data_IF_806388441780
#
_entry.id   IF_806388441780
#
_cell.length_a   1.000
_cell.length_b   1.000
_cell.length_c   1.000
_cell.angle_alpha   90.00
_cell.angle_beta   90.00
_cell.angle_gamma   90.00
#
_symmetry.space_group_name_H-M   'P 1'
#
loop_
_entity.id
_entity.type
_entity.pdbx_description
1 polymer ?
#
# COMPACT_ATOMS: atom_id res chain seq x y z
N UNK A 1 -6.17 -41.16 21.74
CA UNK A 1 -6.15 -39.98 21.96
C UNK A 1 -6.57 -38.82 20.95
N UNK A 2 -8.00 -38.56 20.87
CA UNK A 2 -8.82 -38.46 19.99
C UNK A 2 -8.86 -36.24 19.62
N UNK A 3 -8.42 -36.08 18.41
CA UNK A 3 -8.79 -34.86 18.12
C UNK A 3 -9.17 -35.20 16.66
N UNK A 4 -10.47 -34.80 16.12
CA UNK A 4 -11.23 -34.65 15.35
C UNK A 4 -10.57 -33.63 14.52
N UNK A 5 -10.61 -33.25 13.27
CA UNK A 5 -10.26 -31.81 12.46
C UNK A 5 -11.32 -32.02 10.92
N UNK A 6 -12.40 -31.88 11.12
CA UNK A 6 -13.45 -31.58 10.39
C UNK A 6 -12.73 -29.72 10.05
N UNK A 7 -12.06 -30.20 8.29
CA UNK A 7 -11.88 -28.57 7.45
C UNK A 7 -13.39 -28.46 7.06
N UNK A 8 -14.32 -28.24 7.15
CA UNK A 8 -15.33 -27.62 5.88
C UNK A 8 -14.87 -26.02 5.65
N UNK A 9 -14.25 -25.47 5.08
CA UNK A 9 -13.62 -24.41 4.50
C UNK A 9 -14.14 -23.88 2.85
N UNK A 10 -15.81 -23.59 3.34
CA UNK A 10 -16.10 -22.62 2.55
C UNK A 10 -17.42 -22.14 3.57
N UNK A 11 -17.53 -20.92 3.36
CA UNK A 11 -18.22 -19.57 3.96
C UNK A 11 -17.94 -19.52 5.95
N UNK A 12 -16.97 -19.10 6.03
CA UNK A 12 -17.31 -18.24 7.67
C UNK A 12 -15.52 -17.30 7.61
N UNK A 13 -15.62 -15.85 7.21
CA UNK A 13 -14.90 -14.54 7.06
C UNK A 13 -15.72 -13.76 7.05
N UNK A 14 -15.77 -13.15 8.15
CA UNK A 14 -16.77 -12.07 8.77
C UNK A 14 -18.52 -12.79 8.99
N UNK A 15 -18.69 -13.17 10.18
CA UNK A 15 -19.72 -12.31 11.25
C UNK A 15 -19.57 -13.32 12.78
N UNK A 16 -19.25 -12.47 13.43
CA UNK A 16 -19.28 -13.00 14.44
C UNK A 16 -19.34 -12.06 16.19
N UNK A 17 -20.47 -11.11 16.52
CA UNK A 17 -20.78 -10.73 18.22
C UNK A 17 -20.33 -11.50 19.02
N UNK A 18 -20.49 -11.32 19.82
CA UNK A 18 -21.06 -11.22 21.37
C UNK A 18 -19.60 -10.78 22.23
N UNK A 19 -20.46 -10.34 23.52
CA UNK A 19 -20.01 -10.24 24.63
C UNK A 19 -19.43 -10.61 25.75
N UNK A 20 -18.62 -9.88 26.59
CA UNK A 20 -18.61 -9.58 27.59
C UNK A 20 -17.10 -10.10 28.67
N UNK A 21 -16.99 -8.97 29.38
CA UNK A 21 -16.51 -9.61 30.80
C UNK A 21 -14.62 -9.32 30.67
N UNK A 22 -14.51 -7.93 30.93
CA UNK A 22 -13.24 -7.59 32.09
C UNK A 22 -13.08 -8.83 33.49
N UNK A 23 -11.59 -9.21 33.13
CA UNK A 23 -11.16 -9.09 34.57
C UNK A 23 -9.15 -9.83 34.01
N UNK A 24 -8.77 -8.80 35.52
CA UNK A 24 -6.93 -8.57 35.24
C UNK A 24 -6.44 -9.83 36.37
N UNK A 25 -5.21 -10.01 35.57
CA UNK A 25 -4.28 -10.51 36.51
C UNK A 25 -3.28 -11.31 36.11
N UNK A 26 -1.91 -10.94 36.27
CA UNK A 26 -0.43 -11.17 36.51
C UNK A 26 0.11 -12.77 36.24
N UNK A 27 1.55 -12.51 36.06
CA UNK A 27 2.65 -13.34 35.91
C UNK A 27 2.88 -14.61 35.73
N UNK A 28 4.44 -14.66 34.95
CA UNK A 28 5.59 -15.63 34.99
C UNK A 28 5.52 -16.63 33.94
N UNK A 29 6.76 -16.40 32.97
CA UNK A 29 7.49 -17.24 32.28
C UNK A 29 7.65 -18.73 32.65
N UNK A 30 7.58 -19.38 31.18
CA UNK A 30 8.59 -20.24 30.91
C UNK A 30 8.73 -21.55 29.48
N UNK A 31 10.11 -21.02 29.03
CA UNK A 31 10.07 -21.43 27.51
C UNK A 31 9.55 -23.17 27.20
N UNK A 32 8.86 -23.43 25.65
CA UNK A 32 9.42 -24.44 24.59
C UNK A 32 8.98 -24.35 23.92
N UNK A 33 9.87 -24.10 22.35
CA UNK A 33 9.97 -24.97 21.12
C UNK A 33 8.80 -24.22 20.08
N UNK A 34 8.79 -24.31 18.85
CA UNK A 34 8.89 -24.45 17.76
C UNK A 34 7.48 -25.46 17.44
N UNK A 35 6.76 -24.74 16.51
CA UNK A 35 6.40 -25.50 15.08
C UNK A 35 5.64 -24.68 14.88
N UNK A 36 5.68 -23.77 13.89
CA UNK A 36 5.02 -22.64 13.02
C UNK A 36 4.66 -23.33 11.72
N UNK A 37 2.77 -23.80 11.61
CA UNK A 37 2.00 -23.99 10.97
C UNK A 37 2.46 -23.00 9.46
N UNK A 38 2.42 -22.86 8.54
CA UNK A 38 2.28 -21.85 7.64
C UNK A 38 1.03 -21.88 7.00
N UNK A 39 0.06 -20.89 7.46
CA UNK A 39 -0.90 -20.26 7.36
C UNK A 39 -0.49 -18.78 6.73
N UNK A 40 -0.06 -18.15 5.56
CA UNK A 40 0.10 -17.03 5.13
C UNK A 40 -1.21 -16.02 5.20
N UNK A 41 -1.49 -15.59 6.70
CA UNK A 41 -1.96 -14.37 6.81
C UNK A 41 -1.34 -13.44 6.31
N UNK A 42 -1.77 -12.20 4.95
CA UNK A 42 -1.15 -11.60 4.76
C UNK A 42 -1.22 -10.28 6.27
N UNK A 43 -0.15 -10.75 7.16
CA UNK A 43 0.15 -10.12 8.17
C UNK A 43 0.95 -9.07 8.08
N UNK A 44 0.61 -7.53 7.31
CA UNK A 44 1.08 -6.18 7.15
C UNK A 44 2.48 -6.07 8.51
N UNK A 45 3.57 -6.53 8.22
CA UNK A 45 4.44 -6.19 9.45
C UNK A 45 4.09 -4.99 10.00
N UNK A 46 4.27 -4.50 11.10
CA UNK A 46 4.23 -3.40 12.08
C UNK A 46 5.37 -2.41 10.98
N UNK A 47 4.84 -1.19 10.44
CA UNK A 47 5.56 -0.06 9.71
C UNK A 47 6.52 0.69 10.42
N UNK A 48 7.87 0.67 9.92
CA UNK A 48 8.95 1.24 11.02
C UNK A 48 8.61 2.89 11.16
N UNK A 49 9.07 3.49 12.34
CA UNK A 49 8.79 4.64 12.84
C UNK A 49 9.50 6.02 11.48
N UNK A 50 8.47 6.82 11.43
CA UNK A 50 8.76 8.09 10.20
C UNK A 50 9.59 8.60 10.62
N UNK A 51 10.63 9.02 9.66
CA UNK A 51 11.72 9.88 9.95
C UNK A 51 11.35 11.52 9.19
N UNK A 52 11.26 12.20 10.55
CA UNK A 52 10.58 13.16 10.15
C UNK A 52 11.82 14.68 10.33
N UNK A 53 13.21 14.16 10.54
CA UNK A 53 14.20 15.13 10.46
C UNK A 53 14.00 16.32 8.98
N UNK A 54 13.99 17.33 9.35
CA UNK A 54 14.32 18.58 8.04
C UNK A 54 15.67 18.29 7.75
N UNK A 55 15.92 17.91 6.53
CA UNK A 55 16.95 18.46 5.53
C UNK A 55 17.60 19.82 5.45
N UNK A 56 18.42 20.32 5.39
CA UNK A 56 18.62 21.81 5.06
C UNK A 56 17.99 21.94 3.57
N UNK A 57 17.24 22.62 2.65
CA UNK A 57 16.92 22.62 1.82
C UNK A 57 18.04 23.34 0.66
N UNK A 58 18.31 22.76 -0.18
CA UNK A 58 19.61 23.23 -1.26
C UNK A 58 18.92 24.89 -1.67
N UNK A 59 19.76 25.63 -2.23
CA UNK A 59 19.74 27.39 -3.08
C UNK A 59 18.60 26.81 -3.97
N UNK A 60 18.50 25.70 -4.96
CA UNK A 60 17.90 25.14 -6.09
C UNK A 60 16.33 25.18 -5.71
N UNK A 61 15.81 24.20 -4.53
CA UNK A 61 15.06 23.85 -3.98
C UNK A 61 13.73 24.98 -3.17
N UNK A 62 15.10 25.83 -2.78
CA UNK A 62 14.51 27.54 -2.41
C UNK A 62 13.58 28.05 -3.44
N UNK A 63 14.55 28.49 -4.31
CA UNK A 63 14.15 28.88 -5.77
C UNK A 63 13.05 28.65 -6.55
N UNK A 64 13.06 26.69 -6.48
CA UNK A 64 12.32 26.30 -7.25
C UNK A 64 11.15 26.75 -6.21
N UNK A 65 11.00 26.46 -4.61
CA UNK A 65 9.57 26.97 -3.87
C UNK A 65 9.21 28.34 -3.92
N UNK A 66 9.92 29.18 -4.26
CA UNK A 66 9.63 31.08 -4.46
C UNK A 66 8.88 30.93 -5.97
N UNK A 67 9.37 30.70 -7.23
CA UNK A 67 8.59 30.14 -8.31
C UNK A 67 7.54 29.46 -7.94
N UNK A 68 7.06 28.52 -7.39
CA UNK A 68 5.52 27.33 -7.18
C UNK A 68 5.18 28.75 -6.16
N UNK A 69 5.83 29.37 -5.26
CA UNK A 69 4.44 30.13 -4.83
C UNK A 69 4.15 31.34 -5.25
N UNK A 70 5.03 31.52 -5.86
CA UNK A 70 4.46 33.26 -6.78
C UNK A 70 3.31 32.40 -8.13
N UNK A 71 3.94 31.66 -8.74
CA UNK A 71 2.89 30.77 -9.23
C UNK A 71 1.41 30.89 -8.97
N UNK A 72 1.34 30.31 -7.64
CA UNK A 72 -0.19 29.73 -7.16
C UNK A 72 -0.46 31.09 -6.40
N UNK A 73 0.32 32.42 -6.29
CA UNK A 73 -0.31 33.50 -5.84
C UNK A 73 -0.83 34.04 -6.65
N UNK A 74 -0.75 33.82 -8.53
CA UNK A 74 -1.48 34.19 -9.37
C UNK A 74 -2.84 33.81 -9.67
N UNK A 75 -3.26 34.23 -10.75
CA UNK A 75 -4.79 34.40 -11.40
C UNK A 75 -5.02 32.84 -12.39
N UNK A 76 -3.47 32.90 -12.88
CA UNK A 76 -3.31 31.75 -14.41
C UNK A 76 -3.31 30.57 -13.84
N UNK A 77 -3.53 29.56 -12.89
CA UNK A 77 -3.24 28.39 -12.26
C UNK A 77 -3.76 27.73 -13.17
N UNK A 78 -2.87 26.88 -13.93
CA UNK A 78 -3.40 25.64 -15.17
C UNK A 78 -2.62 23.85 -14.05
N UNK A 79 -3.74 23.03 -14.35
CA UNK A 79 -3.10 21.40 -13.59
C UNK A 79 -1.96 21.24 -14.84
N UNK A 80 -1.76 21.40 -16.44
CA UNK A 80 -0.43 21.56 -16.67
C UNK A 80 0.87 21.60 -16.26
N UNK A 81 0.99 23.04 -15.74
CA UNK A 81 2.27 23.53 -14.93
C UNK A 81 2.38 23.18 -13.82
N UNK A 82 1.14 22.63 -13.10
CA UNK A 82 1.08 22.26 -11.94
C UNK A 82 1.25 20.70 -11.86
N UNK A 83 1.43 20.16 -12.59
CA UNK A 83 1.88 18.89 -13.40
C UNK A 83 3.32 19.20 -13.20
N UNK A 84 4.34 20.00 -13.77
CA UNK A 84 5.57 19.90 -14.80
C UNK A 84 6.37 20.34 -13.58
N UNK A 85 5.21 21.16 -12.33
CA UNK A 85 6.52 20.95 -11.10
C UNK A 85 6.82 20.31 -10.41
N UNK A 86 5.18 19.15 -9.94
CA UNK A 86 5.23 17.86 -9.23
C UNK A 86 5.65 17.00 -9.77
N UNK A 87 6.52 17.01 -11.48
CA UNK A 87 7.05 15.96 -12.05
C UNK A 87 8.93 16.15 -11.82
N UNK A 88 8.77 17.51 -11.69
CA UNK A 88 10.44 17.87 -11.92
C UNK A 88 10.71 17.44 -10.46
N UNK A 89 12.52 17.57 -10.53
CA UNK A 89 13.15 17.26 -9.41
C UNK A 89 12.51 18.08 -7.81
N UNK A 90 13.00 17.57 -6.82
CA UNK A 90 12.40 18.16 -5.60
C UNK A 90 10.52 18.23 -5.54
N UNK A 91 9.93 17.88 -6.54
CA UNK A 91 8.35 18.12 -6.57
C UNK A 91 8.07 19.58 -5.83
N UNK A 92 7.18 19.50 -4.82
CA UNK A 92 6.35 20.96 -4.69
C UNK A 92 7.31 21.26 -3.21
N UNK A 93 8.86 20.20 -3.37
CA UNK A 93 9.32 20.88 -1.59
C UNK A 93 9.05 21.15 -0.58
N UNK A 94 7.95 21.36 -0.03
CA UNK A 94 7.45 21.76 1.01
C UNK A 94 5.79 21.42 1.31
N UNK A 95 5.20 21.27 2.43
CA UNK A 95 4.16 21.02 2.79
C UNK A 95 3.33 21.96 2.98
N UNK A 96 4.03 23.47 2.91
CA UNK A 96 3.29 24.58 2.57
C UNK A 96 2.50 24.61 1.23
N UNK A 97 3.75 24.41 0.19
CA UNK A 97 3.22 24.31 -1.37
C UNK A 97 2.50 23.08 -1.06
N UNK A 98 2.03 21.95 -0.71
CA UNK A 98 1.66 21.00 -0.90
C UNK A 98 -0.12 21.01 -0.54
N UNK A 99 0.08 21.83 0.43
CA UNK A 99 -1.49 22.16 0.93
C UNK A 99 -1.91 22.60 0.03
N UNK A 100 -1.75 23.97 -0.74
CA UNK A 100 -2.05 24.81 -1.96
C UNK A 100 -1.99 24.16 -3.01
N UNK A 101 -1.04 23.71 -3.53
CA UNK A 101 -1.24 22.51 -4.69
C UNK A 101 -1.79 21.05 -5.19
N UNK A 102 -1.97 20.47 -4.24
CA UNK A 102 -2.80 18.61 -4.05
C UNK A 102 -4.22 19.21 -4.39
N UNK A 103 -4.61 19.64 -3.82
CA UNK A 103 -5.55 20.14 -4.49
C UNK A 103 -6.04 20.88 -5.73
N UNK A 104 -5.01 22.15 -6.03
CA UNK A 104 -5.69 21.98 -7.70
C UNK A 104 -5.04 21.29 -8.78
N UNK A 105 -4.21 20.42 -7.77
CA UNK A 105 -3.62 19.25 -9.04
C UNK A 105 -4.46 18.23 -9.14
N UNK A 106 -5.40 17.80 -8.47
CA UNK A 106 -6.81 16.91 -8.57
C UNK A 106 -7.89 17.74 -9.13
N UNK A 107 -7.79 19.15 -9.00
CA UNK A 107 -9.36 19.70 -9.38
C UNK A 107 -10.31 19.29 -8.35
N UNK A 108 -9.50 19.55 -6.92
CA UNK A 108 -10.76 19.20 -6.01
C UNK A 108 -10.98 20.97 -5.29
N UNK A 109 -12.35 21.18 -4.97
CA UNK A 109 -12.59 22.76 -4.67
C UNK A 109 -12.26 23.03 -3.32
N UNK A 110 -11.01 24.16 -3.15
CA UNK A 110 -10.44 24.46 -1.63
C UNK A 110 -11.31 24.73 -0.69
N UNK A 111 -12.43 25.51 -0.59
CA UNK A 111 -13.76 25.96 0.01
C UNK A 111 -15.26 25.02 -0.52
N UNK A 112 -15.83 25.05 0.76
CA UNK A 112 -16.94 24.13 0.34
C UNK A 112 -16.91 22.94 1.04
N UNK A 113 -17.45 22.88 2.30
CA UNK A 113 -17.05 21.18 2.94
C UNK A 113 -19.00 20.87 2.51
N UNK A 114 -18.76 19.98 2.40
CA UNK A 114 -19.82 18.95 2.31
C UNK A 114 -20.23 18.78 4.21
N UNK A 115 -21.92 18.80 4.78
CA UNK A 115 -21.76 18.32 6.32
C UNK A 115 -21.46 17.10 6.29
N UNK A 116 -20.54 17.15 7.84
CA UNK A 116 -20.08 16.36 8.39
C UNK A 116 -21.10 15.31 8.48
N UNK A 117 -21.05 13.72 8.28
CA UNK A 117 -21.90 13.16 8.86
C UNK A 117 -21.58 12.74 10.42
N UNK A 118 -22.62 12.34 11.39
CA UNK A 118 -23.14 12.07 12.47
C UNK A 118 -21.89 11.04 12.94
N UNK A 119 -21.22 11.25 13.88
CA UNK A 119 -20.26 10.21 14.16
C UNK A 119 -21.25 8.83 15.15
N UNK A 120 -21.98 9.04 15.06
CA UNK A 120 -22.95 7.85 15.25
C UNK A 120 -23.50 7.32 14.06
N UNK A 121 -23.99 7.66 12.53
CA UNK A 121 -23.96 7.24 11.46
C UNK A 121 -22.46 6.80 11.07
N UNK A 122 -21.09 6.96 11.17
CA UNK A 122 -19.69 6.34 10.61
C UNK A 122 -20.00 5.34 11.81
N UNK A 123 -19.84 5.60 13.13
CA UNK A 123 -19.67 4.26 14.15
C UNK A 123 -20.51 2.93 13.44
N UNK A 124 -21.77 2.94 12.77
CA UNK A 124 -22.75 2.44 12.44
C UNK A 124 -22.12 1.49 11.42
N UNK A 125 -20.92 1.77 10.83
CA UNK A 125 -20.50 1.19 9.43
C UNK A 125 -20.28 0.25 9.55
N UNK A 126 -20.43 -1.43 9.15
CA UNK A 126 -20.07 -2.72 8.82
C UNK A 126 -18.13 -2.53 8.98
N UNK A 127 -17.91 -1.62 8.17
CA UNK A 127 -16.19 -1.39 8.79
C UNK A 127 -15.23 -0.83 9.35
N UNK A 128 -16.24 -0.14 10.32
CA UNK A 128 -15.37 0.95 11.57
C UNK A 128 -14.59 0.07 12.12
N UNK A 129 -14.86 -0.99 13.04
CA UNK A 129 -14.11 -1.89 14.01
C UNK A 129 -12.66 -2.25 13.24
N UNK A 130 -12.83 -2.29 12.06
CA UNK A 130 -11.19 -2.63 10.93
C UNK A 130 -10.62 -1.62 10.80
N UNK A 131 -11.20 -0.40 10.47
CA UNK A 131 -10.75 1.26 10.24
C UNK A 131 -9.97 1.77 11.51
N UNK A 132 -10.39 1.47 12.63
CA UNK A 132 -10.31 1.73 13.80
C UNK A 132 -9.15 1.12 14.53
N UNK A 133 -9.07 -0.57 14.23
CA UNK A 133 -7.95 -1.30 14.51
C UNK A 133 -6.69 -0.96 13.77
N UNK A 134 -6.90 -0.72 12.03
CA UNK A 134 -5.80 -0.28 11.75
C UNK A 134 -5.22 0.91 11.70
N UNK A 135 -6.13 1.93 12.21
CA UNK A 135 -5.63 3.68 12.68
C UNK A 135 -5.05 3.47 13.53
N UNK A 136 -5.27 2.94 14.44
CA UNK A 136 -5.00 2.67 16.38
C UNK A 136 -3.03 1.95 15.98
N UNK A 137 -2.71 1.06 14.72
CA UNK A 137 -1.77 0.86 14.09
C UNK A 137 -0.80 1.26 13.81
N UNK A 138 -1.20 2.52 12.66
CA UNK A 138 -0.51 3.43 12.55
C UNK A 138 0.27 4.68 13.13
N UNK A 139 0.05 4.32 14.51
CA UNK A 139 0.46 5.32 15.99
C UNK A 139 2.16 5.50 15.61
N UNK A 140 3.18 4.84 14.94
CA UNK A 140 4.48 5.35 14.58
C UNK A 140 4.56 5.64 13.23
N UNK A 141 3.25 6.54 12.85
CA UNK A 141 3.78 6.95 11.62
C UNK A 141 3.35 8.94 11.96
N UNK A 142 2.84 8.84 12.84
CA UNK A 142 2.80 10.12 13.65
C UNK A 142 4.42 11.14 13.71
N UNK A 143 3.82 12.46 13.84
CA UNK A 143 5.81 12.70 13.79
C UNK A 143 5.68 12.85 15.66
N UNK A 144 7.06 12.15 15.61
CA UNK A 144 7.60 11.96 17.19
C UNK A 144 7.79 13.06 17.41
N UNK A 145 7.02 13.41 18.83
CA UNK A 145 6.73 14.44 20.21
C UNK A 145 5.66 15.20 20.11
N UNK A 146 4.84 14.79 19.08
CA UNK A 146 3.45 14.98 18.70
C UNK A 146 2.90 14.44 20.45
N UNK A 147 1.89 15.07 21.21
CA UNK A 147 1.35 15.10 22.50
C UNK A 147 0.47 13.74 22.66
N UNK A 148 0.01 12.74 23.26
CA UNK A 148 -0.80 11.89 22.98
C UNK A 148 -1.78 12.17 22.60
N UNK A 149 -2.63 13.47 23.34
CA UNK A 149 -4.31 13.97 23.03
C UNK A 149 -3.97 14.58 21.53
N UNK A 150 -3.37 14.96 20.87
CA UNK A 150 -3.26 15.58 19.69
C UNK A 150 -2.86 14.33 18.69
N UNK A 151 -2.41 13.37 19.34
CA UNK A 151 -2.52 11.98 18.10
C UNK A 151 -3.75 11.57 18.18
N UNK A 152 -4.34 11.58 19.61
CA UNK A 152 -6.00 10.48 19.35
C UNK A 152 -6.78 11.69 18.73
N UNK A 153 -6.50 12.60 18.62
CA UNK A 153 -7.41 13.67 17.94
C UNK A 153 -7.29 13.56 16.27
N UNK A 154 -5.99 13.27 16.11
CA UNK A 154 -5.47 12.77 14.68
C UNK A 154 -6.22 11.38 13.78
N UNK A 155 -5.91 10.89 15.05
CA UNK A 155 -6.50 9.13 15.07
C UNK A 155 -7.92 8.98 14.43
N UNK A 156 -8.86 9.96 15.21
CA UNK A 156 -9.95 10.06 15.34
C UNK A 156 -10.36 10.92 14.07
N UNK A 157 -10.09 12.25 13.57
CA UNK A 157 -10.09 12.73 12.19
C UNK A 157 -9.68 11.89 11.27
N UNK A 158 -8.25 11.08 11.37
CA UNK A 158 -7.96 9.28 10.44
C UNK A 158 -9.65 8.52 10.00
N UNK A 159 -9.82 8.49 11.05
CA UNK A 159 -11.14 7.24 11.31
C UNK A 159 -12.16 7.86 10.78
N UNK A 160 -12.42 8.94 10.95
CA UNK A 160 -13.73 9.82 10.48
C UNK A 160 -13.77 10.17 8.67
N UNK A 161 -11.78 10.97 8.11
CA UNK A 161 -12.05 10.36 7.19
C UNK A 161 -12.31 9.62 5.95
N UNK A 162 -11.85 8.69 6.27
CA UNK A 162 -11.71 6.98 6.12
C UNK A 162 -13.37 6.42 5.96
N UNK A 163 -13.78 6.85 6.70
CA UNK A 163 -15.29 6.27 6.90
C UNK A 163 -16.28 7.18 6.38
N UNK A 164 -16.07 8.10 6.06
CA UNK A 164 -16.63 9.38 5.04
C UNK A 164 -16.77 8.78 3.49
N UNK A 165 -15.74 9.03 3.19
CA UNK A 165 -15.36 7.81 1.74
C UNK A 165 -16.31 7.02 1.11
N UNK A 166 -16.09 5.82 2.51
CA UNK A 166 -16.71 4.39 2.24
C UNK A 166 -17.96 4.63 2.39
N UNK A 167 -18.60 5.35 3.14
CA UNK A 167 -20.20 5.48 3.41
C UNK A 167 -20.95 6.36 2.56
N UNK A 168 -20.09 6.85 1.88
CA UNK A 168 -20.73 7.90 0.83
C UNK A 168 -20.47 7.58 -0.40
N UNK A 169 -19.60 6.36 -0.65
CA UNK A 169 -19.42 5.12 -1.58
C UNK A 169 -19.49 4.27 -1.63
N UNK A 170 -20.90 3.19 -0.95
CA UNK A 170 -21.43 2.28 -0.68
C UNK A 170 -20.30 0.54 -1.48
N UNK A 171 -19.66 1.10 -2.89
CA UNK A 171 -19.80 -0.04 -3.59
C UNK A 171 -17.70 -0.18 -3.40
N UNK A 172 -17.38 0.79 -2.86
CA UNK A 172 -15.78 0.82 -2.50
C UNK A 172 -15.82 0.20 -0.84
N UNK A 173 -14.74 -0.92 -1.35
CA UNK A 173 -14.21 -1.32 -0.01
C UNK A 173 -13.30 -1.07 0.85
N UNK A 174 -12.96 -0.95 2.09
CA UNK A 174 -11.98 -0.69 2.50
C UNK A 174 -10.69 -1.82 2.70
N UNK A 175 -9.37 -1.61 2.33
CA UNK A 175 -8.28 -2.76 1.97
C UNK A 175 -7.44 -2.13 3.59
N UNK A 176 -6.75 -3.10 3.59
CA UNK A 176 -5.65 -3.21 4.89
C UNK A 176 -4.52 -1.89 4.11
N UNK A 177 -4.10 -0.66 4.56
CA UNK A 177 -3.47 -0.18 3.86
C UNK A 177 -3.35 1.42 3.33
N UNK A 178 -4.81 1.18 3.35
CA UNK A 178 -5.99 2.59 2.63
C UNK A 178 -5.50 3.90 3.83
N UNK A 179 -5.63 3.16 5.15
CA UNK A 179 -5.13 4.25 5.90
C UNK A 179 -3.81 4.69 5.92
N UNK A 180 -3.30 4.30 5.13
CA UNK A 180 -1.51 4.76 5.53
C UNK A 180 -1.61 5.91 4.33
N UNK A 181 -2.35 5.82 3.37
CA UNK A 181 -2.80 6.66 1.94
C UNK A 181 -3.18 8.11 2.92
N UNK A 182 -4.26 7.89 3.68
CA UNK A 182 -5.26 9.01 3.78
C UNK A 182 -4.64 9.55 5.27
N UNK A 183 -3.94 9.13 5.79
CA UNK A 183 -2.87 9.69 6.98
C UNK A 183 -1.80 10.91 6.09
N UNK A 184 -1.07 10.30 5.17
CA UNK A 184 -0.66 11.21 4.53
C UNK A 184 -0.85 12.77 4.20
N UNK A 185 -2.22 12.40 3.53
CA UNK A 185 -2.67 13.79 3.31
C UNK A 185 -3.45 14.41 4.66
N UNK A 186 -3.87 13.74 5.49
CA UNK A 186 -3.94 14.06 6.68
C UNK A 186 -3.25 15.57 7.05
N UNK A 187 -2.09 14.44 7.31
CA UNK A 187 -0.75 15.04 7.65
C UNK A 187 -0.74 17.01 6.78
N UNK A 188 -0.72 16.70 6.06
CA UNK A 188 -0.46 18.10 4.72
C UNK A 188 -1.56 19.09 4.45
N UNK A 189 -2.72 18.53 4.72
CA UNK A 189 -3.79 19.55 4.32
C UNK A 189 -5.18 19.29 5.25
N UNK A 190 -4.83 18.64 6.11
CA UNK A 190 -6.08 18.43 7.01
C UNK A 190 -7.45 17.91 6.79
N UNK A 191 -8.30 17.81 7.67
CA UNK A 191 -9.29 16.76 7.62
C UNK A 191 -10.21 17.10 6.33
N UNK A 192 -10.24 17.98 6.18
CA UNK A 192 -11.81 18.80 5.07
C UNK A 192 -11.04 18.46 3.76
N UNK A 193 -9.77 18.75 3.34
CA UNK A 193 -9.20 19.11 2.10
C UNK A 193 -8.72 17.42 2.15
N UNK A 194 -8.00 16.84 3.06
CA UNK A 194 -7.74 15.81 2.92
C UNK A 194 -8.87 14.59 2.40
N UNK A 195 -10.07 14.72 2.44
CA UNK A 195 -11.83 14.11 2.54
C UNK A 195 -12.15 14.54 0.65
N UNK A 196 -11.85 15.49 0.08
CA UNK A 196 -12.09 15.73 -0.73
C UNK A 196 -11.16 14.99 -1.95
N UNK A 197 -9.76 14.96 -1.48
CA UNK A 197 -8.42 14.24 -2.40
C UNK A 197 -8.63 12.56 -2.27
N UNK A 198 -9.34 12.51 -1.22
CA UNK A 198 -9.15 10.98 -0.84
C UNK A 198 -10.92 10.37 -1.37
N UNK A 199 -11.60 11.03 -1.84
CA UNK A 199 -12.68 10.96 -2.25
C UNK A 199 -12.43 10.63 -3.67
N UNK A 200 -11.87 11.79 -4.62
CA UNK A 200 -11.02 11.62 -5.98
C UNK A 200 -10.48 10.69 -5.81
N UNK A 201 -9.27 9.99 -5.11
CA UNK A 201 -8.79 9.35 -5.14
C UNK A 201 -9.54 7.77 -5.50
N UNK A 202 -9.96 7.13 -4.47
CA UNK A 202 -10.79 6.16 -4.09
C UNK A 202 -11.73 6.29 -5.25
N UNK A 203 -12.11 7.01 -6.23
CA UNK A 203 -12.80 6.71 -7.28
C UNK A 203 -12.25 6.38 -8.83
N UNK A 204 -10.85 6.93 -8.52
CA UNK A 204 -9.56 6.57 -9.46
C UNK A 204 -8.50 6.08 -9.54
N UNK A 205 -7.63 6.67 -8.86
CA UNK A 205 -6.57 5.77 -8.46
C UNK A 205 -6.45 4.79 -7.73
N UNK A 206 -7.27 4.47 -6.74
CA UNK A 206 -7.12 3.82 -5.67
C UNK A 206 -8.64 3.09 -5.64
N UNK A 207 -9.22 2.89 -7.21
CA UNK A 207 -10.62 2.27 -7.17
C UNK A 207 -10.42 0.76 -7.39
N UNK A 208 -9.20 0.18 -8.04
CA UNK A 208 -9.24 -1.21 -8.06
C UNK A 208 -8.73 -1.76 -7.22
N UNK A 209 -8.60 -1.17 -6.24
CA UNK A 209 -8.04 -1.66 -4.83
C UNK A 209 -8.88 -1.39 -4.25
N UNK A 210 -9.61 -0.62 -4.03
CA UNK A 210 -11.29 -0.67 -2.99
C UNK A 210 -12.06 -1.80 -3.71
N UNK A 211 -12.14 -2.65 -4.53
CA UNK A 211 -12.96 -3.49 -5.12
C UNK A 211 -13.43 -4.72 -4.48
N UNK A 212 -14.66 -5.78 -3.99
CA UNK A 212 -14.49 -6.53 -2.96
C UNK A 212 -13.84 -7.71 -2.92
N UNK A 213 -12.67 -7.97 -4.09
CA UNK A 213 -12.20 -9.31 -4.13
C UNK A 213 -10.62 -8.14 -5.04
N UNK A 214 -9.63 -9.09 -4.19
CA UNK A 214 -7.88 -8.48 -4.68
C UNK A 214 -7.86 -9.38 -6.00
N UNK A 215 -8.71 -9.53 -6.77
CA UNK A 215 -8.59 -10.29 -8.24
C UNK A 215 -7.89 -8.83 -8.77
N UNK A 216 -8.74 -7.95 -8.60
CA UNK A 216 -7.81 -6.62 -9.78
C UNK A 216 -6.29 -6.23 -9.32
N UNK A 217 -6.18 -6.05 -8.19
CA UNK A 217 -4.92 -5.65 -7.57
C UNK A 217 -4.12 -6.90 -7.86
N UNK A 218 -4.47 -8.07 -7.70
CA UNK A 218 -3.29 -8.94 -7.59
C UNK A 218 -3.06 -9.09 -9.53
N UNK A 219 -4.26 -8.57 -10.35
CA UNK A 219 -3.63 -8.66 -11.98
C UNK A 219 -3.02 -7.46 -12.18
N UNK A 220 -3.54 -6.09 -11.22
CA UNK A 220 -2.50 -4.73 -11.78
C UNK A 220 -0.78 -5.35 -11.25
N UNK A 221 -0.64 -6.12 -10.19
CA UNK A 221 0.66 -5.98 -9.80
C UNK A 221 1.54 -7.07 -10.70
N UNK A 222 0.64 -7.41 -11.93
CA UNK A 222 1.24 -8.69 -12.83
C UNK A 222 2.12 -7.78 -13.46
N UNK A 223 1.89 -6.24 -13.69
CA UNK A 223 2.65 -5.52 -14.59
C UNK A 223 4.26 -5.10 -14.32
N UNK A 224 4.22 -5.96 -13.42
CA UNK A 224 6.07 -5.42 -12.86
C UNK A 224 6.50 -6.39 -13.59
N UNK A 225 6.22 -7.64 -14.01
CA UNK A 225 7.33 -8.62 -14.80
C UNK A 225 7.36 -8.30 -15.74
N UNK A 226 6.61 -8.05 -16.42
CA UNK A 226 6.78 -7.70 -18.08
C UNK A 226 7.39 -6.12 -18.37
N UNK A 227 7.41 -5.20 -17.51
CA UNK A 227 8.38 -4.27 -17.69
C UNK A 227 9.52 -4.40 -17.22
N UNK A 228 9.88 -5.26 -16.47
CA UNK A 228 11.19 -5.84 -16.02
C UNK A 228 11.88 -6.71 -17.13
N UNK A 229 10.93 -7.18 -17.55
CA UNK A 229 11.48 -8.30 -19.00
C UNK A 229 11.92 -7.83 -19.97
N UNK A 230 11.09 -6.44 -20.18
CA UNK A 230 11.76 -5.23 -21.20
C UNK A 230 12.78 -4.56 -21.02
N UNK A 231 13.36 -4.01 -19.72
CA UNK A 231 14.44 -3.78 -19.57
C UNK A 231 15.58 -4.61 -19.28
N UNK A 232 15.16 -5.62 -18.19
CA UNK A 232 16.40 -6.49 -18.32
C UNK A 232 15.76 -8.04 -18.01
N UNK A 233 15.87 -9.19 -19.30
CA UNK A 233 15.43 -10.36 -19.22
C UNK A 233 15.83 -11.60 -18.85
N UNK A 234 17.24 -11.07 -18.17
CA UNK A 234 18.24 -12.19 -17.12
C UNK A 234 17.11 -11.88 -15.95
N UNK A 235 17.51 -10.70 -15.85
CA UNK A 235 16.42 -9.82 -14.35
C UNK A 235 14.94 -11.04 -13.57
N UNK A 236 14.28 -10.43 -15.01
CA UNK A 236 12.85 -11.23 -14.89
C UNK A 236 12.86 -12.79 -14.66
N UNK A 237 13.77 -13.42 -15.54
CA UNK A 237 13.97 -14.67 -15.77
C UNK A 237 14.59 -15.50 -14.19
N UNK A 238 15.33 -14.59 -13.63
CA UNK A 238 16.23 -15.13 -12.37
C UNK A 238 14.74 -14.79 -10.84
N UNK A 239 14.05 -13.69 -11.21
CA UNK A 239 13.00 -13.94 -10.30
C UNK A 239 11.61 -14.79 -10.67
N UNK A 240 11.21 -14.87 -12.03
CA UNK A 240 10.31 -16.18 -12.44
C UNK A 240 10.69 -17.74 -11.82
N UNK A 241 12.06 -17.69 -11.66
CA UNK A 241 12.76 -18.91 -11.50
C UNK A 241 12.85 -19.27 -9.41
N UNK A 242 12.58 -18.30 -9.21
CA UNK A 242 12.75 -18.07 -7.55
C UNK A 242 11.64 -18.59 -6.82
N UNK A 243 10.58 -18.11 -7.45
CA UNK A 243 9.36 -18.15 -7.56
C UNK A 243 8.65 -17.74 -6.32
N UNK A 244 9.28 -16.38 -6.87
CA UNK A 244 8.53 -14.94 -5.37
C UNK A 244 7.33 -14.19 -5.79
N UNK A 245 7.14 -14.77 -6.76
CA UNK A 245 5.65 -14.11 -7.03
C UNK A 245 5.47 -12.47 -7.19
N UNK A 246 4.67 -12.10 -6.96
CA UNK A 246 4.23 -10.51 -7.14
C UNK A 246 3.45 -9.88 -5.84
N UNK A 247 3.41 -10.79 -4.72
CA UNK A 247 3.11 -10.26 -3.18
C UNK A 247 4.09 -9.53 -2.51
N UNK A 248 5.74 -9.65 -3.10
CA UNK A 248 6.45 -8.98 -2.52
C UNK A 248 6.05 -6.81 -2.23
N UNK A 249 5.52 -7.12 -3.73
CA UNK A 249 5.05 -5.26 -4.15
C UNK A 249 3.74 -5.04 -3.82
N UNK A 250 3.00 -6.08 -3.00
CA UNK A 250 1.82 -5.80 -2.78
C UNK A 250 1.42 -4.71 -1.40
N UNK A 251 2.27 -4.27 -0.80
CA UNK A 251 2.71 -3.56 -0.07
C UNK A 251 2.73 -1.86 -0.16
N UNK A 252 3.77 -2.10 -1.02
CA UNK A 252 4.42 -0.85 -1.92
C UNK A 252 2.89 -0.17 -2.98
N UNK A 253 2.44 -0.93 -3.26
CA UNK A 253 1.34 -0.63 -4.13
C UNK A 253 0.45 -0.01 -3.65
N UNK A 254 -0.45 -1.11 -2.65
CA UNK A 254 -1.66 -0.56 -1.86
C UNK A 254 -1.46 0.96 -0.74
N UNK A 255 0.05 1.02 -0.68
CA UNK A 255 0.03 2.25 0.71
C UNK A 255 0.71 3.58 0.04
N UNK A 256 1.10 3.25 -1.18
CA UNK A 256 1.75 4.24 -2.03
C UNK A 256 2.94 4.56 -1.56
N UNK A 257 3.95 3.33 -1.34
CA UNK A 257 4.95 3.29 -0.35
C UNK A 257 5.29 4.03 1.34
N UNK A 258 4.03 4.80 1.26
CA UNK A 258 4.10 4.89 2.83
C UNK A 258 4.16 4.42 3.54
N UNK A 259 4.03 3.23 4.01
CA UNK A 259 4.45 2.39 4.88
C UNK A 259 5.55 1.50 5.47
N UNK A 260 6.47 1.74 3.47
CA UNK A 260 7.37 0.93 3.69
C UNK A 260 8.97 1.89 3.48
N UNK A 261 8.65 3.10 3.55
CA UNK A 261 9.53 4.25 3.36
C UNK A 261 9.84 4.46 4.94
N UNK A 262 11.07 4.95 5.54
CA UNK A 262 11.43 5.42 6.87
C UNK A 262 11.58 7.24 6.83
N UNK A 263 11.73 8.10 5.41
CA UNK A 263 11.58 9.22 5.49
C UNK A 263 10.00 9.89 5.19
N UNK A 264 9.80 10.45 5.86
CA UNK A 264 8.25 11.28 5.44
C UNK A 264 8.67 12.42 4.22
N UNK A 265 10.10 12.62 3.46
CA UNK A 265 9.98 13.99 2.75
C UNK A 265 9.68 12.94 1.58
N UNK A 266 10.53 11.54 2.00
CA UNK A 266 10.75 10.54 0.29
C UNK A 266 8.99 10.38 0.04
N UNK A 267 8.24 9.97 1.04
CA UNK A 267 7.07 9.52 1.04
C UNK A 267 5.85 10.66 0.30
N UNK A 268 5.83 12.43 0.49
CA UNK A 268 5.38 13.20 -0.05
C UNK A 268 6.00 13.34 -0.95
N UNK A 269 7.13 13.31 -1.30
CA UNK A 269 7.91 13.48 -3.07
C UNK A 269 7.32 13.18 -3.82
N UNK A 270 7.29 11.45 -3.18
CA UNK A 270 6.22 10.43 -4.19
C UNK A 270 5.07 10.60 -4.37
N UNK A 271 4.07 11.14 -3.27
CA UNK A 271 3.04 11.58 -3.66
C UNK A 271 2.68 12.68 -4.60
N UNK A 272 3.76 13.91 -4.61
CA UNK A 272 3.60 14.92 -5.96
C UNK A 272 3.75 14.23 -7.47
N UNK A 273 4.20 13.29 -6.96
CA UNK A 273 4.88 12.42 -8.67
C UNK A 273 3.66 11.52 -8.65
N UNK A 274 3.27 11.05 -8.43
CA UNK A 274 1.90 10.35 -8.33
C UNK A 274 0.26 10.91 -8.27
N UNK A 275 0.04 11.81 -8.05
CA UNK A 275 -0.77 12.78 -8.29
C UNK A 275 -0.89 13.14 -9.86
N UNK A 276 0.53 13.42 -9.68
CA UNK A 276 0.63 14.37 -11.49
C UNK A 276 0.87 12.75 -12.38
N UNK A 277 0.51 11.60 -12.42
CA UNK A 277 0.83 10.90 -12.71
C UNK A 277 -0.24 10.56 -13.03
N UNK A 278 -0.13 9.03 -14.23
CA UNK A 278 -1.58 8.19 -14.44
C UNK A 278 -1.58 6.86 -13.59
N UNK A 279 -3.06 6.82 -12.92
CA UNK A 279 -2.80 5.58 -12.17
C UNK A 279 -1.79 4.25 -11.27
N UNK A 280 -1.59 3.64 -12.51
CA UNK A 280 -0.82 2.45 -12.96
C UNK A 280 0.84 3.12 -12.58
N UNK A 281 1.66 4.66 -12.43
CA UNK A 281 2.46 5.16 -12.27
C UNK A 281 3.27 4.71 -10.89
N UNK A 282 2.67 3.98 -10.33
CA UNK A 282 3.14 3.46 -8.91
C UNK A 282 3.69 2.16 -9.16
N UNK A 283 3.24 1.31 -10.44
CA UNK A 283 3.47 0.05 -10.45
C UNK A 283 4.93 0.15 -11.84
N UNK A 284 5.00 1.40 -12.31
CA UNK A 284 6.18 1.48 -12.99
C UNK A 284 7.75 1.68 -12.15
N UNK A 285 7.06 2.92 -10.96
CA UNK A 285 8.26 3.08 -10.11
C UNK A 285 8.50 1.83 -9.59
N UNK A 286 7.54 0.83 -8.82
CA UNK A 286 7.92 -0.60 -8.34
C UNK A 286 8.87 -1.41 -9.29
N UNK A 287 8.61 -1.30 -10.43
CA UNK A 287 9.80 -1.95 -11.72
C UNK A 287 10.83 -1.26 -11.78
N UNK A 288 11.29 -0.28 -11.81
CA UNK A 288 11.82 1.32 -11.63
C UNK A 288 13.05 0.51 -10.85
N UNK A 289 12.59 0.43 -9.27
CA UNK A 289 13.18 0.22 -8.08
C UNK A 289 13.80 -1.48 -7.84
N UNK A 290 13.17 -2.38 -8.78
CA UNK A 290 13.45 -3.93 -8.95
C UNK A 290 14.42 -4.18 -9.95
N UNK A 291 14.28 -3.32 -10.96
CA UNK A 291 15.80 -3.30 -12.08
C UNK A 291 16.60 -2.80 -11.13
N UNK A 292 16.78 -1.37 -10.96
CA UNK A 292 17.74 -0.54 -9.86
C UNK A 292 18.77 -1.50 -9.10
N UNK A 293 17.88 -2.65 -8.43
CA UNK A 293 18.13 -3.33 -7.14
C UNK A 293 18.88 -4.84 -7.84
N UNK A 294 18.80 -5.14 -9.13
CA UNK A 294 19.34 -5.96 -10.09
C UNK A 294 20.47 -6.79 -9.40
N UNK A 295 21.60 -5.77 -9.15
CA UNK A 295 23.10 -6.34 -8.82
C UNK A 295 23.16 -7.24 -7.28
N UNK A 296 22.07 -6.89 -6.28
CA UNK A 296 21.57 -7.36 -5.10
C UNK A 296 20.81 -8.82 -5.02
N UNK A 297 19.84 -8.76 -6.41
CA UNK A 297 18.84 -9.69 -6.49
C UNK A 297 19.42 -10.76 -7.13
N UNK A 298 20.65 -10.48 -7.60
CA UNK A 298 21.43 -11.78 -8.47
C UNK A 298 22.44 -12.03 -7.19
N UNK A 299 22.90 -11.12 -6.36
CA UNK A 299 23.75 -11.72 -5.50
C UNK A 299 23.30 -12.66 -4.21
N UNK A 300 21.67 -12.34 -4.61
CA UNK A 300 20.84 -13.48 -3.25
C UNK A 300 20.86 -14.62 -3.73
N UNK A 301 20.33 -15.75 -3.12
CA UNK A 301 20.18 -16.73 -3.34
C UNK A 301 18.83 -17.31 -3.79
N UNK A 302 18.59 -17.94 -5.38
CA UNK A 302 17.67 -18.37 -5.96
C UNK A 302 16.48 -19.10 -5.82
N UNK A 303 15.90 -18.46 -4.43
CA UNK A 303 14.69 -18.91 -3.88
C UNK A 303 13.50 -18.27 -3.18
N UNK A 304 12.41 -18.45 -3.23
CA UNK A 304 11.43 -17.78 -3.00
C UNK A 304 11.45 -16.62 -1.95
N UNK A 305 12.14 -17.53 -0.67
CA UNK A 305 12.10 -16.94 0.52
C UNK A 305 12.65 -15.78 0.81
N UNK A 306 14.28 -15.93 0.06
CA UNK A 306 15.66 -14.71 0.25
C UNK A 306 15.42 -14.10 -0.65
N UNK A 307 14.17 -14.11 -1.88
CA UNK A 307 14.01 -13.02 -2.90
C UNK A 307 13.10 -12.39 -2.44
N UNK A 308 11.98 -12.67 -1.68
CA UNK A 308 10.95 -12.38 -0.90
C UNK A 308 11.40 -11.24 0.21
N UNK A 309 12.41 -11.91 0.93
CA UNK A 309 12.88 -10.84 2.22
C UNK A 309 13.45 -9.83 1.85
N UNK A 310 14.61 -10.10 0.73
CA UNK A 310 15.24 -9.13 0.46
C UNK A 310 13.96 -7.59 -0.30
N UNK A 311 13.36 -8.02 -1.13
CA UNK A 311 12.33 -7.06 -1.56
C UNK A 311 11.63 -6.54 -0.91
N UNK A 312 11.66 -7.56 0.33
CA UNK A 312 10.39 -6.53 1.16
C UNK A 312 11.00 -5.29 2.27
N UNK A 313 12.27 -5.10 1.86
CA UNK A 313 12.76 -4.52 2.78
C UNK A 313 13.35 -3.27 1.53
N UNK A 314 12.76 -2.13 1.36
CA UNK A 314 13.93 -0.84 0.65
C UNK A 314 14.88 -0.51 1.44
N UNK A 315 15.94 -0.34 1.15
CA UNK A 315 16.87 0.29 1.51
C UNK A 315 16.66 1.89 1.97
N UNK A 316 17.39 2.16 3.22
CA UNK A 316 16.76 3.47 3.15
C UNK A 316 17.72 5.12 2.43
N UNK A 317 18.37 4.30 1.55
CA UNK A 317 18.78 5.50 0.67
C UNK A 317 18.88 5.04 -0.91
N UNK A 318 17.31 5.13 -1.28
CA UNK A 318 17.46 4.98 -2.41
C UNK A 318 17.37 6.36 -3.62
N UNK A 319 17.69 6.32 -4.66
CA UNK A 319 17.92 7.79 -5.25
C UNK A 319 16.34 8.35 -6.01
N UNK A 320 15.42 7.95 -5.25
CA UNK A 320 14.58 8.62 -5.61
C UNK A 320 14.17 9.52 -6.96
N UNK A 321 15.12 10.86 -6.83
CA UNK A 321 14.73 11.72 -8.22
C UNK A 321 15.38 10.57 -9.46
N UNK A 322 16.25 9.84 -9.52
CA UNK A 322 16.51 9.20 -10.36
C UNK A 322 15.59 7.74 -10.83
N UNK A 323 15.11 7.18 -10.23
CA UNK A 323 13.84 6.62 -9.76
C UNK A 323 12.72 7.20 -10.58
N UNK A 324 11.98 8.11 -9.84
CA UNK A 324 11.04 8.79 -10.59
C UNK A 324 11.24 9.31 -12.50
N UNK A 325 12.65 9.43 -12.73
CA UNK A 325 12.91 9.58 -13.95
C UNK A 325 12.79 8.74 -15.43
N UNK A 326 13.51 7.16 -14.22
CA UNK A 326 13.92 5.87 -14.84
C UNK A 326 12.30 5.48 -15.31
N UNK A 327 11.27 5.20 -13.97
CA UNK A 327 9.98 5.19 -14.18
C UNK A 327 9.09 5.89 -15.57
N UNK A 328 9.25 7.08 -14.90
CA UNK A 328 8.80 8.22 -16.57
C UNK A 328 9.01 7.62 -17.66
N UNK A 329 10.46 7.12 -18.06
CA UNK A 329 11.10 6.85 -19.56
C UNK A 329 10.57 5.61 -19.55
N UNK A 330 10.03 4.35 -18.91
CA UNK A 330 9.41 3.23 -18.62
C UNK A 330 8.18 3.29 -19.02
N UNK A 331 7.47 4.33 -18.78
CA UNK A 331 6.17 4.23 -19.14
C UNK A 331 6.27 4.72 -20.18
N UNK A 332 6.87 5.70 -20.97
CA UNK A 332 6.24 6.27 -22.05
C UNK A 332 7.13 5.37 -23.33
N UNK A 333 8.43 4.40 -22.55
CA UNK A 333 8.84 3.59 -23.55
C UNK A 333 7.72 2.16 -23.88
N UNK A 334 7.08 2.04 -22.65
CA UNK A 334 6.32 0.82 -22.75
C UNK A 334 4.87 1.10 -22.15
N UNK A 335 4.11 1.96 -22.59
CA UNK A 335 2.47 1.96 -21.87
C UNK A 335 1.95 1.16 -21.28
N UNK A 336 0.99 1.16 -20.59
CA UNK A 336 0.04 0.10 -20.36
C UNK A 336 -0.43 -0.78 -21.17
N UNK A 337 -1.09 0.00 -22.65
CA UNK A 337 -1.52 -1.03 -23.70
C UNK A 337 -0.55 -1.85 -24.37
N UNK A 338 0.74 -1.69 -24.15
CA UNK A 338 1.28 -2.14 -24.74
C UNK A 338 1.98 -3.50 -24.47
N UNK A 339 1.86 -3.57 -22.87
CA UNK A 339 2.22 -4.70 -22.33
C UNK A 339 1.31 -5.23 -21.41
N UNK A 340 0.05 -5.34 -21.95
CA UNK A 340 -1.53 -5.82 -20.94
C UNK A 340 -1.46 -7.30 -21.79
N UNK A 341 -0.73 -7.85 -23.00
CA UNK A 341 -0.88 -8.93 -23.38
C UNK A 341 -0.38 -9.79 -22.61
N UNK A 342 1.22 -9.49 -22.39
CA UNK A 342 2.13 -10.33 -21.50
C UNK A 342 1.45 -10.34 -19.77
N UNK A 343 0.72 -9.55 -19.47
CA UNK A 343 0.23 -9.32 -18.27
C UNK A 343 -0.64 -10.41 -18.00
N UNK A 344 -1.28 -10.21 -18.99
CA UNK A 344 -2.76 -11.06 -18.71
C UNK A 344 -2.21 -12.86 -19.29
N UNK A 345 -1.34 -13.03 -19.96
CA UNK A 345 -0.59 -13.92 -20.16
C UNK A 345 0.11 -14.55 -18.80
N UNK A 346 0.96 -13.81 -18.03
CA UNK A 346 1.43 -13.93 -16.97
C UNK A 346 0.30 -14.62 -15.68
N UNK A 347 -0.84 -13.51 -15.72
CA UNK A 347 -1.87 -13.25 -14.62
C UNK A 347 -2.29 -15.20 -14.92
N UNK A 348 -2.63 -15.49 -15.93
CA UNK A 348 -3.25 -17.02 -16.24
C UNK A 348 -2.22 -17.73 -15.69
N UNK A 349 -1.00 -18.02 -15.63
CA UNK A 349 0.08 -18.51 -15.98
C UNK A 349 -0.29 -18.70 -13.87
N UNK A 350 0.20 -17.63 -13.51
CA UNK A 350 0.26 -17.84 -11.70
C UNK A 350 -1.31 -18.32 -11.25
N UNK A 351 -2.39 -18.26 -12.10
CA UNK A 351 -3.72 -18.57 -11.87
C UNK A 351 -3.72 -19.98 -11.62
N UNK A 352 -3.31 -20.64 -12.71
CA UNK A 352 -3.19 -22.11 -12.89
C UNK A 352 -2.38 -22.73 -11.96
N UNK A 353 -1.53 -22.31 -11.94
CA UNK A 353 -0.07 -22.94 -10.73
C UNK A 353 -0.62 -22.78 -9.71
N UNK A 354 -1.67 -22.50 -8.93
CA UNK A 354 -2.06 -21.60 -7.71
C UNK A 354 -3.13 -22.74 -8.26
N UNK A 355 -4.28 -22.89 -8.48
CA UNK A 355 -4.93 -24.16 -8.54
C UNK A 355 -4.41 -25.46 -8.58
N UNK A 356 -3.10 -25.82 -9.40
CA UNK A 356 -2.68 -26.97 -9.32
C UNK A 356 -2.02 -26.90 -8.09
N UNK A 357 -1.24 -26.07 -7.53
CA UNK A 357 -1.00 -26.05 -5.88
C UNK A 357 -1.95 -26.78 -4.76
N UNK A 358 -3.29 -26.05 -4.72
CA UNK A 358 -4.33 -26.04 -4.39
C UNK A 358 -4.83 -27.71 -4.32
N UNK A 359 -5.24 -27.88 -5.48
CA UNK A 359 -5.37 -29.06 -5.59
C UNK A 359 -4.97 -30.42 -5.53
N UNK A 360 -2.98 -30.44 -5.24
CA UNK A 360 -2.08 -31.41 -4.90
C UNK A 360 -2.31 -30.80 -3.17
N UNK A 361 -2.45 -29.94 -2.91
CA UNK A 361 -2.75 -29.88 -1.07
C UNK A 361 -3.81 -30.16 -0.67
N UNK A 362 -4.97 -30.16 -1.33
CA UNK A 362 -6.51 -31.02 -1.05
C UNK A 362 -5.98 -32.86 -1.11
N UNK A 363 -5.39 -32.97 -2.02
CA UNK A 363 -4.99 -34.60 -1.82
C UNK A 363 -4.03 -34.48 -1.15
N UNK A 364 -3.25 -34.24 -0.94
CA UNK A 364 -2.22 -34.40 -0.09
C UNK A 364 -2.80 -34.50 1.51
N UNK A 365 -3.36 -33.77 1.72
CA UNK A 365 -4.33 -33.78 3.19
C UNK A 365 -5.74 -34.94 3.25
N UNK A 366 -6.09 -35.41 1.98
CA UNK A 366 -7.21 -36.62 2.12
C UNK A 366 -6.25 -37.53 2.22
N UNK A 367 -5.09 -37.60 1.87
CA UNK A 367 -4.45 -38.60 2.22
C UNK A 367 -3.53 -38.85 3.43
N UNK A 368 -3.21 -37.89 4.09
CA UNK A 368 -3.20 -38.42 5.45
C UNK A 368 -3.88 -37.73 6.43
N UNK A 369 -5.54 -37.70 6.12
CA UNK A 369 -6.08 -38.25 6.69
C UNK A 369 -6.98 -39.79 6.98
N UNK A 370 -6.68 -40.07 5.39
CA UNK A 370 -6.98 -41.63 5.38
C UNK A 370 -5.99 -42.05 6.22
N UNK A 371 -5.04 -41.96 6.23
CA UNK A 371 -3.75 -42.42 6.79
C UNK A 371 -3.94 -42.85 8.35
N UNK A 372 -4.34 -41.12 9.08
CA UNK A 372 -4.39 -41.51 10.25
C UNK A 372 -5.82 -42.16 10.62
N UNK A 373 -6.41 -42.36 10.08
CA UNK A 373 -7.94 -43.09 10.39
C UNK A 373 -7.66 -44.93 9.89
N UNK A 374 -6.68 -45.30 9.40
CA UNK A 374 -6.30 -46.47 9.08
C UNK A 374 -5.47 -46.46 10.73
N UNK A 375 -4.49 -45.73 10.93
CA UNK A 375 -3.65 -46.40 12.01
C UNK A 375 -4.48 -46.17 13.69
N UNK A 376 -5.67 -45.42 13.82
CA UNK A 376 -6.38 -45.01 14.67
C UNK A 376 -7.78 -46.74 14.82
N UNK A 377 -7.75 -47.41 13.44
CA UNK A 377 -8.85 -48.76 13.55
C UNK A 377 -7.69 -49.65 14.02
N UNK A 378 -6.62 -49.86 13.87
CA UNK A 378 -5.59 -50.45 14.69
C UNK A 378 -5.07 -50.37 16.19
#
# INVERSE_FOLDING_TARGET
>A
LKCNFNMDINDTIFNGGNDLHLEQNVTDDTNLSSTKSCQTRVVLEEGSELNFKEVPESGELKEKGREIEEYVNGDNITVERLREYALSEGGFVNDYLRLRCWPLLIGVPISGGEPLSSEESLRSHPEYSQVVLDVNRSLKRFPPGVPYSKRVALQGQLTNLILRVITKYPHLRYYQGYHDVAITFLLVVGEDLAFRIMEKLSTCHLRDCMEPTMEKTSHLLNYVYPLVNRVNPRLCTYLDKSGAGTMFCLPWFLTWFGHSLNHYRDVVRLYDFFLASPPLMSLYLTAAIVIFRHEDIFSTECDMASIHCLLSQLPDELPFERLIADAVDLYDSFPPEKVEIEVRERAKREKEERERAEKEARRSAADRKKAVTRLSVR
#
